data_IF_580742387452
#
_entry.id   IF_580742387452
#
_cell.length_a   1.000
_cell.length_b   1.000
_cell.length_c   1.000
_cell.angle_alpha   90.00
_cell.angle_beta   90.00
_cell.angle_gamma   90.00
#
_symmetry.space_group_name_H-M   'P 1'
#
loop_
_entity.id
_entity.type
_entity.pdbx_description
1 polymer ?
#
# COMPACT_ATOMS: atom_id res chain seq x y z
N UNK A 1 1.93 -20.05 -18.43
CA UNK A 1 3.21 -19.80 -17.23
C UNK A 1 4.05 -18.80 -17.34
N UNK A 2 5.09 -18.00 -18.59
CA UNK A 2 5.89 -17.02 -18.68
C UNK A 2 4.79 -16.24 -18.98
N UNK A 3 3.46 -16.31 -20.27
CA UNK A 3 2.32 -14.98 -20.56
C UNK A 3 1.78 -14.74 -19.64
N UNK A 4 1.37 -16.01 -18.80
CA UNK A 4 0.51 -15.42 -18.05
C UNK A 4 1.31 -14.28 -16.77
N UNK A 5 2.63 -14.43 -16.70
CA UNK A 5 3.02 -13.29 -15.57
C UNK A 5 3.44 -12.13 -15.91
N UNK A 6 3.36 -12.46 -17.21
CA UNK A 6 3.38 -10.93 -18.19
C UNK A 6 1.95 -10.13 -18.26
N UNK A 7 0.99 -10.98 -18.30
CA UNK A 7 -0.38 -10.01 -17.91
C UNK A 7 -0.81 -9.95 -16.48
N UNK A 8 -0.36 -10.34 -15.76
CA UNK A 8 -0.80 -9.79 -14.13
C UNK A 8 0.25 -8.56 -13.87
N UNK A 9 1.30 -8.60 -14.43
CA UNK A 9 2.06 -7.20 -14.64
C UNK A 9 1.40 -6.30 -15.17
N UNK A 10 1.18 -6.36 -16.03
CA UNK A 10 0.36 -5.12 -17.05
C UNK A 10 -0.43 -4.86 -16.28
N UNK A 11 -1.49 -5.55 -15.88
CA UNK A 11 -2.84 -5.54 -15.24
C UNK A 11 -2.50 -4.40 -14.17
N UNK A 12 -1.74 -5.06 -13.02
CA UNK A 12 -0.89 -4.20 -12.24
C UNK A 12 -0.26 -3.01 -12.16
N UNK A 13 0.50 -2.85 -13.50
CA UNK A 13 0.95 -1.56 -13.87
C UNK A 13 -0.89 -1.01 -14.00
N UNK A 14 -1.24 -0.89 -14.90
CA UNK A 14 -2.65 -0.68 -15.41
C UNK A 14 -3.43 0.41 -13.73
N UNK A 15 -3.39 -0.45 -13.33
CA UNK A 15 -4.47 -0.19 -11.89
C UNK A 15 -3.81 1.07 -11.35
N UNK A 16 -2.40 0.48 -11.35
CA UNK A 16 -1.51 1.84 -10.25
C UNK A 16 -1.65 3.18 -11.30
N UNK A 17 -1.19 3.13 -12.58
CA UNK A 17 -1.49 4.17 -13.64
C UNK A 17 -2.89 4.76 -13.34
N UNK A 18 -3.77 3.94 -13.43
CA UNK A 18 -5.65 4.15 -12.82
C UNK A 18 -5.46 4.83 -11.70
N UNK A 19 -5.12 5.06 -11.01
CA UNK A 19 -4.91 5.32 -9.60
C UNK A 19 -4.18 6.94 -9.55
N UNK A 20 -3.20 6.81 -10.13
CA UNK A 20 -2.31 8.00 -10.48
C UNK A 20 -3.17 8.98 -11.47
N UNK A 21 -4.15 8.65 -12.07
CA UNK A 21 -4.30 9.49 -12.77
C UNK A 21 -5.79 9.98 -11.83
N UNK A 22 -6.26 9.18 -10.33
CA UNK A 22 -7.21 9.83 -9.55
C UNK A 22 -6.52 10.67 -8.56
N UNK A 23 -6.00 9.98 -7.87
CA UNK A 23 -4.84 10.71 -6.75
C UNK A 23 -3.76 9.76 -6.41
N UNK A 24 -2.73 10.78 -7.02
CA UNK A 24 -1.29 10.59 -7.12
C UNK A 24 -0.59 11.34 -5.33
N UNK A 25 -1.30 11.79 -4.83
CA UNK A 25 -0.84 12.23 -3.19
C UNK A 25 -1.23 10.97 -2.24
N UNK A 26 -2.25 9.78 -2.60
CA UNK A 26 -2.34 8.33 -2.20
C UNK A 26 -1.26 7.59 -2.08
N UNK A 27 -1.14 7.27 -3.84
CA UNK A 27 0.43 6.82 -4.04
C UNK A 27 1.56 6.68 -3.33
N UNK A 28 1.86 8.26 -3.21
CA UNK A 28 3.35 9.10 -2.35
C UNK A 28 2.96 8.90 -1.03
N UNK A 29 1.45 8.84 -0.77
CA UNK A 29 1.56 8.40 1.06
C UNK A 29 1.62 7.30 1.19
N UNK A 30 1.04 6.33 0.49
CA UNK A 30 1.84 4.54 0.64
C UNK A 30 3.09 4.20 0.39
N UNK A 31 3.76 5.16 -0.79
CA UNK A 31 5.45 4.64 -0.39
C UNK A 31 6.07 4.89 0.65
N UNK A 32 5.72 6.34 1.46
CA UNK A 32 6.18 6.99 2.34
C UNK A 32 5.94 5.84 3.88
N UNK A 33 4.93 5.02 4.16
CA UNK A 33 4.14 4.64 4.69
C UNK A 33 5.09 3.35 4.46
N UNK A 34 5.62 2.78 3.30
CA UNK A 34 6.55 1.33 3.39
C UNK A 34 7.87 1.51 3.97
N UNK A 35 8.23 2.47 3.39
CA UNK A 35 9.47 3.22 3.90
C UNK A 35 9.78 3.70 5.50
N UNK A 36 8.57 3.71 5.66
CA UNK A 36 9.35 3.88 7.30
C UNK A 36 8.83 2.59 8.59
N UNK A 37 7.37 1.93 7.90
CA UNK A 37 7.14 0.70 8.12
C UNK A 37 8.35 -0.11 8.09
N UNK A 38 9.31 -0.38 7.14
CA UNK A 38 10.79 -0.92 6.84
C UNK A 38 11.88 -1.10 7.52
N UNK A 39 11.80 0.97 8.02
CA UNK A 39 12.87 1.37 8.85
C UNK A 39 12.59 1.01 10.54
N UNK A 40 11.20 0.45 10.69
CA UNK A 40 11.08 0.72 12.30
C UNK A 40 10.75 -1.02 12.59
N UNK A 41 10.88 -1.37 11.40
CA UNK A 41 11.13 -3.27 11.62
C UNK A 41 12.34 -3.47 12.25
N UNK A 42 13.16 -2.78 11.15
CA UNK A 42 15.05 -2.89 11.54
C UNK A 42 15.48 -2.58 12.68
N UNK A 43 14.82 -1.23 13.26
CA UNK A 43 14.94 -0.49 14.48
C UNK A 43 14.53 -1.76 15.71
N UNK A 44 13.48 -2.24 15.23
CA UNK A 44 12.99 -3.38 16.68
C UNK A 44 13.75 -4.30 16.45
N UNK A 45 14.29 -4.97 15.77
CA UNK A 45 14.86 -5.93 15.36
C UNK A 45 16.51 -5.72 16.36
N UNK A 46 16.75 -4.84 16.18
CA UNK A 46 18.36 -3.79 16.68
C UNK A 46 17.81 -4.00 18.56
N UNK A 47 16.62 -3.69 18.74
CA UNK A 47 16.42 -2.94 20.18
C UNK A 47 16.65 -4.32 21.37
N UNK A 48 16.33 -5.50 20.96
CA UNK A 48 16.29 -6.88 21.84
C UNK A 48 17.99 -6.38 21.93
N UNK A 49 19.23 -5.92 21.16
CA UNK A 49 20.59 -6.13 21.31
C UNK A 49 20.78 -5.39 21.93
N UNK A 50 20.57 -3.68 22.12
CA UNK A 50 20.29 -2.73 22.85
C UNK A 50 19.99 -2.89 24.12
N UNK A 51 18.66 -3.42 23.94
CA UNK A 51 18.29 -3.81 25.67
C UNK A 51 19.34 -4.86 26.28
N UNK A 52 19.94 -5.85 25.71
CA UNK A 52 20.86 -7.11 26.10
C UNK A 52 21.57 -5.84 27.08
N UNK A 53 22.80 -5.43 26.03
CA UNK A 53 24.01 -4.95 26.27
C UNK A 53 23.22 -3.36 27.43
N UNK A 54 22.40 -2.89 27.59
CA UNK A 54 22.42 -1.98 28.28
C UNK A 54 21.86 -2.31 29.96
N UNK A 55 21.02 -3.84 30.06
CA UNK A 55 21.10 -4.56 30.94
C UNK A 55 22.50 -5.05 31.50
N UNK A 56 22.94 -5.52 30.76
CA UNK A 56 24.78 -6.30 31.06
C UNK A 56 25.76 -4.26 31.43
N UNK A 57 25.41 -3.37 31.20
CA UNK A 57 26.00 -2.55 31.36
C UNK A 57 25.34 -2.08 33.29
N UNK A 58 24.31 -2.27 33.90
CA UNK A 58 23.55 -1.58 34.86
C UNK A 58 22.89 0.01 34.71
N UNK A 59 23.17 0.20 33.33
CA UNK A 59 23.16 1.67 32.92
C UNK A 59 21.65 2.36 32.86
N UNK A 60 20.98 2.07 33.92
CA UNK A 60 19.01 2.43 33.99
C UNK A 60 18.57 3.22 33.41
N UNK A 61 19.49 4.78 33.21
CA UNK A 61 19.31 5.47 32.35
C UNK A 61 18.40 5.62 30.85
N UNK A 62 19.59 4.82 30.10
CA UNK A 62 20.13 4.46 29.07
C UNK A 62 18.91 3.84 28.35
N UNK A 63 18.69 2.65 29.26
CA UNK A 63 17.86 1.76 29.39
C UNK A 63 16.12 2.26 28.82
N UNK A 64 15.87 3.56 29.94
CA UNK A 64 14.77 3.67 30.12
C UNK A 64 14.72 5.00 28.63
N UNK A 65 15.44 5.81 28.59
CA UNK A 65 15.64 6.39 27.08
C UNK A 65 15.23 6.02 25.81
N UNK A 66 16.14 4.42 25.72
CA UNK A 66 15.50 3.48 24.63
C UNK A 66 14.38 3.40 24.50
N UNK A 67 13.73 3.15 25.66
CA UNK A 67 12.31 2.32 25.58
C UNK A 67 11.28 3.69 25.44
N UNK A 68 11.76 4.98 25.98
CA UNK A 68 10.74 6.20 25.63
C UNK A 68 10.68 6.52 24.22
N UNK A 69 12.36 6.25 23.48
CA UNK A 69 12.26 6.80 21.73
C UNK A 69 11.33 5.36 20.76
N UNK A 70 11.37 4.66 21.37
CA UNK A 70 10.58 3.17 21.28
C UNK A 70 9.02 3.82 20.95
N UNK A 71 8.79 4.18 22.13
CA UNK A 71 7.28 4.38 22.29
C UNK A 71 6.87 5.40 21.93
N UNK A 72 7.43 6.33 21.61
CA UNK A 72 7.28 7.85 20.99
C UNK A 72 7.49 6.97 19.50
N UNK A 73 8.21 6.99 18.79
CA UNK A 73 8.13 5.80 17.22
C UNK A 73 6.77 5.31 17.05
N UNK A 74 6.59 4.40 17.79
CA UNK A 74 5.53 3.30 17.50
C UNK A 74 4.02 4.54 17.39
N UNK A 75 3.86 5.35 18.61
CA UNK A 75 2.81 6.52 18.48
C UNK A 75 2.92 7.18 17.19
N UNK A 76 4.52 7.47 16.98
CA UNK A 76 4.17 8.19 15.57
C UNK A 76 3.45 7.09 14.13
N UNK A 77 4.29 6.31 14.32
CA UNK A 77 3.56 5.07 12.88
C UNK A 77 2.15 4.43 13.37
N UNK A 78 1.24 4.46 14.55
CA UNK A 78 0.28 4.29 14.96
C UNK A 78 -0.64 5.37 14.53
N UNK A 79 -0.10 6.81 14.68
CA UNK A 79 -1.05 7.49 13.90
C UNK A 79 -1.40 7.63 12.37
N UNK A 80 0.13 7.68 11.84
CA UNK A 80 0.17 7.59 10.30
C UNK A 80 -0.70 6.37 9.70
N UNK A 81 -0.46 5.26 10.18
CA UNK A 81 -1.10 4.28 9.73
C UNK A 81 -2.72 3.86 10.06
N UNK A 82 -3.48 4.52 11.08
CA UNK A 82 -4.90 5.03 11.65
C UNK A 82 -5.21 6.07 10.43
N UNK A 83 -4.52 6.90 10.12
CA UNK A 83 -4.93 8.00 9.60
C UNK A 83 -4.60 7.66 7.64
N UNK A 84 -3.98 6.90 7.31
CA UNK A 84 -4.27 6.06 6.29
C UNK A 84 -5.35 5.19 6.08
N UNK A 85 -5.50 4.12 6.83
CA UNK A 85 -6.65 3.25 6.82
C UNK A 85 -7.76 4.01 7.21
N UNK A 86 -8.32 5.13 8.14
CA UNK A 86 -9.59 5.07 8.60
C UNK A 86 -10.21 6.66 7.92
N UNK A 87 -8.98 7.15 7.45
CA UNK A 87 -9.11 8.54 6.16
C UNK A 87 -9.20 8.65 4.60
N UNK A 88 -7.41 8.06 4.56
CA UNK A 88 -6.90 8.23 3.09
C UNK A 88 -7.82 7.16 2.33
N UNK A 89 -7.35 6.02 2.91
CA UNK A 89 -8.00 4.88 2.26
C UNK A 89 -9.44 5.07 1.92
N UNK A 90 -10.72 5.46 2.77
CA UNK A 90 -11.90 5.74 2.57
C UNK A 90 -12.31 7.13 1.52
N UNK A 91 -11.53 7.79 1.27
CA UNK A 91 -11.54 8.77 0.54
C UNK A 91 -11.20 8.44 -0.58
N UNK A 92 -9.83 7.63 -0.83
CA UNK A 92 -9.96 6.94 -2.03
C UNK A 92 -10.97 6.17 -2.41
N UNK A 93 -11.24 4.82 -2.21
CA UNK A 93 -12.61 4.30 -2.42
C UNK A 93 -13.78 4.97 -2.96
N UNK A 94 -13.85 6.03 -2.63
CA UNK A 94 -14.82 6.67 -3.39
C UNK A 94 -14.90 7.21 -4.41
N UNK A 95 -13.43 8.02 -4.72
CA UNK A 95 -12.93 8.53 -5.84
C UNK A 95 -13.01 7.23 -6.98
N UNK A 96 -12.50 6.47 -6.74
CA UNK A 96 -12.34 5.13 -7.46
C UNK A 96 -13.90 4.83 -7.87
N UNK A 97 -15.10 4.51 -7.37
CA UNK A 97 -16.21 4.33 -7.45
C UNK A 97 -16.73 5.18 -8.42
N UNK A 98 -16.48 6.73 -7.96
CA UNK A 98 -16.86 7.47 -8.91
C UNK A 98 -16.21 7.07 -10.01
N UNK A 99 -15.13 7.39 -10.33
CA UNK A 99 -14.36 7.05 -11.58
C UNK A 99 -14.58 5.68 -12.54
N UNK A 100 -14.63 4.91 -11.33
CA UNK A 100 -14.96 3.89 -12.31
C UNK A 100 -16.64 4.00 -12.78
N UNK A 101 -17.98 4.16 -12.09
CA UNK A 101 -18.90 4.47 -12.73
C UNK A 101 -18.93 5.58 -14.16
N UNK A 102 -18.13 6.91 -13.75
CA UNK A 102 -18.18 7.67 -15.02
C UNK A 102 -17.75 7.13 -16.43
N UNK A 103 -16.39 6.52 -16.02
CA UNK A 103 -15.77 6.05 -17.20
C UNK A 103 -16.74 4.95 -17.71
N UNK A 104 -17.69 4.28 -16.94
CA UNK A 104 -18.59 3.55 -17.69
C UNK A 104 -19.78 3.89 -18.30
N UNK A 105 -20.32 4.79 -17.78
CA UNK A 105 -21.08 5.57 -18.20
C UNK A 105 -20.60 6.31 -19.53
N UNK A 106 -19.55 7.05 -19.54
CA UNK A 106 -19.14 7.65 -20.76
C UNK A 106 -18.85 6.47 -22.42
N UNK A 107 -18.52 5.94 -21.54
CA UNK A 107 -18.48 4.25 -22.57
C UNK A 107 -19.69 3.51 -22.80
N UNK A 108 -20.90 3.71 -21.82
CA UNK A 108 -22.07 3.33 -22.66
C UNK A 108 -22.68 4.38 -23.60
N UNK A 109 -22.27 5.93 -23.89
CA UNK A 109 -23.02 6.54 -24.51
C UNK A 109 -22.62 6.45 -26.11
N UNK A 110 -21.38 6.06 -25.66
CA UNK A 110 -20.69 5.35 -27.50
C UNK A 110 -21.34 4.58 -27.92
N UNK A 111 -21.79 3.46 -27.25
CA UNK A 111 -22.96 2.94 -28.06
C UNK A 111 -24.08 2.82 -28.60
N UNK A 112 -25.06 2.25 -29.88
CA UNK A 112 -25.85 2.46 -30.24
C UNK A 112 -26.96 1.77 -29.56
N UNK A 113 -28.57 2.25 -29.65
CA UNK A 113 -29.41 1.81 -28.45
C UNK A 113 -29.54 0.14 -28.39
N UNK A 114 -29.15 -0.68 -30.00
CA UNK A 114 -29.28 -1.80 -30.09
C UNK A 114 -28.02 -2.85 -29.61
N UNK A 115 -27.25 -1.87 -28.84
CA UNK A 115 -26.52 -2.81 -28.04
C UNK A 115 -26.15 -2.77 -26.59
N UNK A 116 -27.42 -1.96 -26.42
CA UNK A 116 -28.23 -2.31 -24.85
C UNK A 116 -28.60 -3.20 -24.42
N UNK A 117 -29.33 -3.97 -25.23
CA UNK A 117 -30.00 -5.40 -25.31
C UNK A 117 -29.19 -6.57 -25.05
N UNK A 118 -27.43 -6.14 -25.34
CA UNK A 118 -26.05 -6.70 -25.27
C UNK A 118 -25.99 -7.65 -23.96
N UNK A 119 -26.49 -8.74 -23.34
CA UNK A 119 -26.59 -9.49 -22.11
C UNK A 119 -24.74 -9.24 -22.09
N UNK A 120 -23.95 -9.56 -22.84
CA UNK A 120 -22.36 -9.25 -22.43
C UNK A 120 -22.27 -7.64 -21.77
N UNK A 121 -22.58 -6.32 -22.39
CA UNK A 121 -22.32 -5.25 -21.99
C UNK A 121 -22.76 -5.06 -20.59
N UNK A 122 -23.83 -5.73 -20.24
CA UNK A 122 -24.68 -6.04 -18.89
C UNK A 122 -23.65 -6.38 -17.82
N UNK A 123 -23.37 -8.08 -18.52
CA UNK A 123 -22.34 -9.26 -17.10
C UNK A 123 -21.13 -7.86 -17.11
N UNK A 124 -20.95 -7.07 -18.06
CA UNK A 124 -19.31 -6.72 -17.80
C UNK A 124 -19.65 -5.26 -16.98
N UNK A 125 -20.52 -4.69 -16.87
CA UNK A 125 -20.71 -3.53 -16.66
C UNK A 125 -21.10 -3.93 -15.05
N UNK A 126 -22.21 -4.85 -15.04
CA UNK A 126 -22.26 -5.47 -12.75
C UNK A 126 -20.71 -6.35 -12.76
N UNK A 127 -19.95 -6.83 -13.17
CA UNK A 127 -18.91 -7.15 -13.45
C UNK A 127 -17.74 -6.48 -12.55
N UNK A 128 -17.41 -5.33 -13.33
CA UNK A 128 -16.92 -4.02 -13.12
C UNK A 128 -16.96 -3.04 -12.13
N UNK A 129 -18.32 -3.38 -12.12
CA UNK A 129 -19.15 -2.34 -11.14
C UNK A 129 -19.21 -2.55 -9.73
N UNK A 130 -18.91 -4.12 -9.36
CA UNK A 130 -19.35 -4.69 -8.26
C UNK A 130 -17.34 -5.14 -7.96
N UNK A 131 -16.43 -5.45 -8.44
CA UNK A 131 -15.26 -6.30 -8.48
C UNK A 131 -14.49 -4.98 -8.96
N UNK A 132 -14.26 -4.19 -9.50
CA UNK A 132 -13.74 -3.09 -10.71
C UNK A 132 -12.21 -2.43 -8.91
N UNK A 133 -13.55 -2.04 -8.42
CA UNK A 133 -12.91 -1.11 -6.82
C UNK A 133 -11.77 -2.40 -5.94
N UNK A 134 -12.63 -3.27 -5.92
CA UNK A 134 -11.41 -4.51 -4.89
C UNK A 134 -10.73 -4.86 -5.70
N UNK A 135 -10.05 -4.82 -6.99
CA UNK A 135 -9.53 -5.75 -7.97
C UNK A 135 -8.19 -4.35 -7.81
N UNK A 136 -8.45 -3.11 -8.11
CA UNK A 136 -7.72 -1.83 -8.08
C UNK A 136 -7.19 -1.73 -6.38
N UNK A 137 -7.98 -1.60 -5.55
CA UNK A 137 -7.19 -1.74 -4.55
C UNK A 137 -6.30 -2.90 -3.87
N UNK A 138 -6.39 -3.76 -4.22
CA UNK A 138 -5.72 -5.32 -4.15
C UNK A 138 -4.58 -4.86 -4.47
N UNK A 139 -4.47 -4.45 -5.94
CA UNK A 139 -3.44 -4.01 -6.73
C UNK A 139 -2.34 -2.98 -6.15
N UNK A 140 -2.46 -2.51 -5.64
CA UNK A 140 -2.12 -1.37 -4.90
C UNK A 140 -1.15 -1.94 -3.26
N UNK A 141 -2.50 -2.56 -2.88
CA UNK A 141 -1.77 -3.06 -1.24
C UNK A 141 -0.94 -4.49 -1.64
N UNK A 142 -0.95 -5.08 -2.68
CA UNK A 142 -0.07 -6.37 -3.61
C UNK A 142 1.64 -5.34 -3.06
N UNK A 143 1.31 -4.15 -3.95
CA UNK A 143 2.54 -3.63 -4.58
C UNK A 143 3.45 -3.01 -3.61
N UNK A 144 2.91 -2.28 -2.80
CA UNK A 144 3.08 -1.29 -1.23
C UNK A 144 3.69 -2.29 -0.78
N UNK A 145 3.43 -3.68 -0.41
CA UNK A 145 3.93 -5.23 -0.03
C UNK A 145 5.21 -5.51 0.03
N UNK A 146 4.95 -5.49 -1.47
CA UNK A 146 6.01 -5.30 -2.08
C UNK A 146 7.53 -4.36 -2.31
N UNK A 147 7.00 -3.62 -2.43
CA UNK A 147 7.83 -2.49 -2.04
C UNK A 147 8.45 -2.40 -0.59
N UNK A 148 8.08 -2.45 0.74
CA UNK A 148 8.65 -2.76 2.04
C UNK A 148 8.97 -4.00 2.09
N UNK A 149 8.34 -4.67 1.29
CA UNK A 149 9.48 -6.10 1.51
C UNK A 149 11.25 -5.89 0.88
N UNK A 150 11.14 -4.95 0.05
CA UNK A 150 12.43 -4.75 -1.13
C UNK A 150 13.28 -3.99 -0.08
N UNK A 151 12.56 -2.99 0.47
CA UNK A 151 13.25 -1.83 1.33
C UNK A 151 13.94 -2.83 2.11
N UNK A 152 12.89 -3.50 2.99
CA UNK A 152 13.69 -4.20 4.18
C UNK A 152 15.11 -5.57 3.91
N UNK A 153 14.81 -5.75 2.65
CA UNK A 153 15.68 -6.67 2.40
C UNK A 153 17.23 -6.14 1.62
N UNK A 154 16.84 -4.83 1.62
CA UNK A 154 18.22 -3.48 1.03
C UNK A 154 19.09 -3.12 1.76
N UNK A 155 18.37 -2.75 3.71
CA UNK A 155 18.34 -1.98 4.47
C UNK A 155 19.54 -3.11 5.44
N UNK A 156 18.77 -4.69 5.53
CA UNK A 156 18.70 -5.67 6.24
C UNK A 156 20.35 -6.09 5.48
N UNK A 157 20.60 -6.16 4.29
CA UNK A 157 21.39 -6.70 3.30
C UNK A 157 23.16 -5.22 4.12
N UNK A 158 22.63 -4.08 3.90
CA UNK A 158 23.19 -2.91 4.60
C UNK A 158 24.13 -3.29 5.35
N UNK A 159 23.44 -3.33 6.62
CA UNK A 159 22.87 -3.68 7.67
C UNK A 159 24.33 -4.87 8.81
N UNK A 160 24.35 -5.40 7.91
CA UNK A 160 24.94 -6.77 7.70
C UNK A 160 26.31 -6.52 6.97
N UNK A 161 26.48 -5.73 5.84
CA UNK A 161 27.99 -5.19 5.12
C UNK A 161 28.10 -4.21 6.29
N UNK A 162 27.96 -3.82 7.06
CA UNK A 162 28.91 -3.06 8.06
C UNK A 162 29.13 -3.13 9.17
N UNK A 163 28.58 -4.42 9.27
CA UNK A 163 29.33 -4.90 10.63
C UNK A 163 30.76 -5.83 10.19
#
# INVERSE_FOLDING_TARGET
>A
MKKEKNYVIKNTIYCIKYIWKIDRKYILLMIVISILTSLFNIINLSILRYITETIAMQEMRYFLMIIGVMLLLSVVIAIINGSANYLYEPLLQNRIIEKIQGDIYAKAKTFNLEEYDNEEFYDLYYFVAENGKTGILNAITLTTGILTRAFLKSLNHWSISTK
#
